data_IF_751784816331
#
_entry.id   IF_751784816331
#
_cell.length_a   1.000
_cell.length_b   1.000
_cell.length_c   1.000
_cell.angle_alpha   90.00
_cell.angle_beta   90.00
_cell.angle_gamma   90.00
#
_symmetry.space_group_name_H-M   'P 1'
#
loop_
_entity.id
_entity.type
_entity.pdbx_description
1 polymer ?
#
# COMPACT_ATOMS: atom_id res chain seq x y z
N UNK A 1 1.60 5.82 -35.67
CA UNK A 1 2.01 5.01 -34.71
C UNK A 1 0.47 4.71 -33.55
N UNK A 2 -1.23 4.77 -34.19
CA UNK A 2 -2.10 4.24 -33.07
C UNK A 2 -1.96 4.12 -32.28
N UNK A 3 -2.37 4.61 -30.54
CA UNK A 3 -2.02 3.72 -29.54
C UNK A 3 -3.05 2.55 -29.64
N UNK A 4 -2.55 1.28 -29.51
CA UNK A 4 -3.83 0.56 -29.08
C UNK A 4 -3.47 0.30 -28.16
N UNK A 5 -4.95 0.79 -27.64
CA UNK A 5 -5.70 0.98 -26.41
C UNK A 5 -6.00 -0.56 -26.25
N UNK A 6 -6.08 -0.99 -25.19
CA UNK A 6 -6.88 -2.54 -24.69
C UNK A 6 -8.18 -2.56 -25.15
N UNK A 7 -8.57 -3.29 -25.93
CA UNK A 7 -9.63 -4.47 -26.32
C UNK A 7 -10.99 -4.23 -25.04
N UNK A 8 -12.10 -3.73 -25.62
CA UNK A 8 -13.15 -3.29 -24.53
C UNK A 8 -13.46 -4.93 -24.26
N UNK A 9 -13.66 -4.84 -22.91
CA UNK A 9 -14.10 -6.54 -22.56
C UNK A 9 -15.79 -6.84 -22.88
N UNK A 10 -16.20 -7.92 -23.21
CA UNK A 10 -17.66 -8.02 -23.29
C UNK A 10 -18.23 -8.44 -22.00
N UNK A 11 -19.68 -7.86 -22.13
CA UNK A 11 -20.96 -8.07 -21.06
C UNK A 11 -20.47 -9.51 -19.96
N UNK A 12 -20.16 -10.46 -20.77
CA UNK A 12 -20.13 -11.68 -20.41
C UNK A 12 -18.75 -11.93 -19.77
N UNK A 13 -17.44 -11.02 -20.93
CA UNK A 13 -16.27 -11.53 -19.41
C UNK A 13 -16.10 -10.57 -18.30
N UNK A 14 -17.03 -9.32 -18.29
CA UNK A 14 -16.65 -8.38 -17.17
C UNK A 14 -17.81 -9.51 -16.08
N UNK A 15 -18.73 -9.69 -16.42
CA UNK A 15 -19.55 -10.79 -15.59
C UNK A 15 -18.71 -11.96 -14.85
N UNK A 16 -17.96 -12.81 -15.74
CA UNK A 16 -17.05 -13.74 -15.43
C UNK A 16 -16.30 -13.21 -14.71
N UNK A 17 -15.51 -12.10 -14.66
CA UNK A 17 -14.26 -12.17 -13.99
C UNK A 17 -15.06 -11.21 -12.97
N UNK A 18 -15.73 -10.43 -12.82
CA UNK A 18 -16.64 -10.10 -11.49
C UNK A 18 -17.04 -11.33 -10.32
N UNK A 19 -17.10 -12.53 -11.02
CA UNK A 19 -17.84 -14.22 -10.29
C UNK A 19 -16.76 -14.11 -10.04
N UNK A 20 -15.63 -14.25 -10.50
CA UNK A 20 -14.02 -15.03 -10.09
C UNK A 20 -13.87 -13.96 -8.87
N UNK A 21 -13.55 -12.74 -8.78
CA UNK A 21 -13.40 -11.62 -7.38
C UNK A 21 -14.34 -12.06 -6.56
N UNK A 22 -15.71 -12.34 -6.96
CA UNK A 22 -16.65 -12.52 -5.36
C UNK A 22 -16.76 -13.75 -4.95
N UNK A 23 -16.16 -14.60 -5.61
CA UNK A 23 -15.51 -15.95 -5.27
C UNK A 23 -14.50 -16.12 -4.28
N UNK A 24 -13.37 -15.60 -4.54
CA UNK A 24 -12.52 -15.57 -3.76
C UNK A 24 -12.83 -14.58 -2.61
N UNK A 25 -13.48 -13.13 -2.76
CA UNK A 25 -14.01 -12.69 -1.38
C UNK A 25 -15.24 -13.54 -0.97
N UNK A 26 -15.85 -14.28 -0.84
CA UNK A 26 -16.60 -15.27 -0.55
C UNK A 26 -15.75 -15.95 0.49
N UNK A 27 -14.80 -16.95 -0.25
CA UNK A 27 -13.90 -17.45 0.71
C UNK A 27 -13.12 -16.91 1.74
N UNK A 28 -12.81 -15.71 1.65
CA UNK A 28 -12.02 -15.22 2.96
C UNK A 28 -12.80 -14.29 3.61
N UNK A 29 -14.08 -14.36 3.10
CA UNK A 29 -15.28 -13.97 4.32
C UNK A 29 -15.46 -15.25 5.37
N UNK A 30 -15.76 -16.35 4.31
CA UNK A 30 -16.52 -17.58 4.88
C UNK A 30 -15.12 -17.62 6.10
N UNK A 31 -13.94 -17.79 5.83
CA UNK A 31 -12.69 -17.92 6.68
C UNK A 31 -13.11 -17.02 8.27
N UNK A 32 -13.17 -15.30 7.94
CA UNK A 32 -13.64 -14.75 8.88
C UNK A 32 -14.79 -15.16 9.75
N UNK A 33 -15.81 -15.86 9.24
CA UNK A 33 -16.68 -16.27 10.40
C UNK A 33 -16.82 -17.62 11.29
N UNK A 34 -15.77 -18.60 10.06
CA UNK A 34 -14.86 -19.80 10.91
C UNK A 34 -14.22 -19.11 12.16
N UNK A 35 -13.24 -18.17 12.13
CA UNK A 35 -12.38 -17.58 12.78
C UNK A 35 -13.60 -16.80 13.99
N UNK A 36 -13.89 -16.01 13.60
CA UNK A 36 -14.88 -15.24 14.65
C UNK A 36 -16.44 -14.88 14.22
N UNK A 37 -16.82 -16.05 14.47
CA UNK A 37 -18.26 -16.45 13.86
C UNK A 37 -19.74 -14.90 14.41
N UNK A 38 -18.93 -14.68 15.67
CA UNK A 38 -19.96 -13.00 16.14
C UNK A 38 -19.81 -11.91 15.76
N UNK A 39 -17.94 -11.43 15.66
CA UNK A 39 -17.95 -10.39 15.06
C UNK A 39 -18.34 -9.38 14.13
N UNK A 40 -18.28 -8.18 14.47
CA UNK A 40 -18.23 -7.41 13.33
C UNK A 40 -17.09 -6.29 14.20
N UNK A 41 -17.17 -4.95 13.37
CA UNK A 41 -16.33 -3.81 13.45
C UNK A 41 -14.77 -3.72 14.01
N UNK A 42 -14.88 -2.93 12.35
CA UNK A 42 -13.69 -2.30 11.69
C UNK A 42 -13.19 -2.22 10.68
N UNK A 43 -13.21 -1.18 9.36
CA UNK A 43 -13.50 0.03 9.66
C UNK A 43 -13.14 0.92 8.17
N UNK A 44 -14.19 0.01 7.35
CA UNK A 44 -13.97 1.13 5.92
C UNK A 44 -15.79 1.55 5.80
N UNK A 45 -16.58 2.23 6.59
CA UNK A 45 -17.53 3.15 6.62
C UNK A 45 -17.30 3.98 6.06
N UNK A 46 -16.85 4.70 4.56
CA UNK A 46 -17.29 6.01 4.64
C UNK A 46 -17.97 6.55 5.64
N UNK A 47 -17.80 8.08 6.57
CA UNK A 47 -17.83 8.37 7.46
C UNK A 47 -19.58 8.44 7.52
N UNK A 48 -20.48 7.86 8.12
CA UNK A 48 -22.00 7.57 8.82
C UNK A 48 -22.73 6.30 8.16
N UNK A 49 -21.87 5.61 7.91
CA UNK A 49 -22.82 3.84 7.75
C UNK A 49 -23.12 2.74 9.04
N UNK A 50 -23.84 2.01 8.93
CA UNK A 50 -23.58 1.24 10.68
C UNK A 50 -22.78 -0.16 9.69
N UNK A 51 -21.88 -0.38 10.67
CA UNK A 51 -21.14 -2.01 10.06
C UNK A 51 -21.47 -2.95 10.38
N UNK A 52 -21.53 -3.90 9.12
CA UNK A 52 -22.31 -4.97 9.08
C UNK A 52 -21.55 -6.23 9.50
N UNK A 53 -22.14 -7.44 9.74
CA UNK A 53 -21.47 -8.72 10.42
C UNK A 53 -20.74 -9.25 9.16
N UNK A 54 -19.70 -9.91 9.85
CA UNK A 54 -19.48 -10.86 8.82
C UNK A 54 -20.72 -11.67 8.09
N UNK A 55 -21.10 -12.73 8.88
CA UNK A 55 -21.88 -12.99 8.73
C UNK A 55 -23.29 -12.85 7.25
N UNK A 56 -23.76 -11.60 7.88
CA UNK A 56 -24.40 -10.60 6.58
C UNK A 56 -23.62 -10.46 5.47
N UNK A 57 -22.42 -9.75 5.79
CA UNK A 57 -21.57 -9.53 4.06
C UNK A 57 -21.46 -11.09 3.21
N UNK A 58 -21.26 -11.91 4.21
CA UNK A 58 -21.36 -13.38 3.81
C UNK A 58 -22.71 -13.67 2.63
N UNK A 59 -23.77 -13.60 3.49
CA UNK A 59 -24.65 -13.81 2.96
C UNK A 59 -25.49 -12.74 1.86
N UNK A 60 -25.03 -11.98 1.97
CA UNK A 60 -24.70 -10.78 0.58
C UNK A 60 -24.04 -10.94 -0.60
N UNK A 61 -23.33 -11.42 -0.49
CA UNK A 61 -21.89 -11.98 -0.88
C UNK A 61 -22.41 -13.32 -2.17
N UNK A 62 -22.91 -13.98 -1.54
CA UNK A 62 -23.82 -15.39 -1.66
C UNK A 62 -24.98 -14.95 -2.86
N UNK A 63 -25.62 -14.28 -2.37
CA UNK A 63 -26.59 -13.73 -2.56
C UNK A 63 -26.22 -13.05 -4.23
N UNK A 64 -25.28 -12.19 -4.16
CA UNK A 64 -24.96 -11.17 -5.51
C UNK A 64 -24.19 -11.97 -6.51
N UNK A 65 -23.00 -13.55 -6.09
CA UNK A 65 -22.70 -14.66 -6.71
C UNK A 65 -23.73 -15.37 -8.23
N UNK A 66 -24.73 -15.49 -7.31
CA UNK A 66 -25.99 -16.40 -8.08
C UNK A 66 -26.85 -15.45 -8.67
N UNK A 67 -26.59 -14.03 -7.95
CA UNK A 67 -27.40 -13.30 -9.25
C UNK A 67 -26.51 -12.52 -10.98
N UNK A 68 -25.07 -13.02 -10.19
CA UNK A 68 -23.86 -12.90 -11.39
C UNK A 68 -24.10 -14.11 -12.00
N UNK A 69 -24.14 -15.54 -11.18
CA UNK A 69 -24.17 -16.68 -12.41
C UNK A 69 -25.61 -16.72 -12.92
N UNK A 70 -26.69 -16.20 -12.46
CA UNK A 70 -27.96 -16.21 -13.19
C UNK A 70 -28.06 -15.26 -14.45
N UNK A 71 -27.39 -14.22 -14.74
CA UNK A 71 -27.21 -12.97 -15.46
C UNK A 71 -25.95 -13.56 -16.56
N UNK A 72 -24.84 -14.24 -16.16
CA UNK A 72 -24.26 -14.60 -16.70
C UNK A 72 -24.53 -15.71 -17.32
N UNK A 73 -24.96 -16.94 -17.03
CA UNK A 73 -25.62 -17.79 -17.71
C UNK A 73 -26.66 -17.32 -19.17
N UNK A 74 -27.81 -16.20 -18.50
CA UNK A 74 -28.86 -15.75 -19.60
C UNK A 74 -27.75 -14.82 -20.76
N UNK A 75 -26.37 -14.36 -20.62
CA UNK A 75 -25.92 -13.98 -21.78
C UNK A 75 -24.98 -15.33 -22.57
N UNK A 76 -24.67 -16.06 -21.66
CA UNK A 76 -24.23 -17.24 -22.33
C UNK A 76 -24.80 -18.02 -23.28
N UNK A 77 -26.14 -18.00 -22.62
CA UNK A 77 -27.17 -19.22 -23.85
C UNK A 77 -27.94 -18.41 -24.71
N UNK A 78 -27.19 -17.20 -24.99
CA UNK A 78 -27.23 -16.63 -26.67
C UNK A 78 -25.84 -17.08 -27.29
N UNK A 79 -25.16 -17.23 -26.96
CA UNK A 79 -23.68 -17.84 -27.12
C UNK A 79 -23.15 -19.15 -27.92
N UNK A 80 -23.68 -20.09 -26.76
CA UNK A 80 -23.86 -21.82 -26.66
C UNK A 80 -24.70 -22.50 -26.30
N UNK A 81 -25.12 -23.74 -26.45
CA UNK A 81 -26.43 -24.50 -26.19
C UNK A 81 -26.25 -25.53 -24.38
N UNK A 82 -24.97 -25.37 -23.80
CA UNK A 82 -24.39 -26.00 -22.79
C UNK A 82 -23.54 -24.66 -21.95
N UNK A 83 -23.42 -24.51 -21.13
CA UNK A 83 -22.84 -23.97 -20.33
C UNK A 83 -22.68 -23.75 -18.88
N UNK A 84 -21.22 -24.50 -18.75
CA UNK A 84 -21.11 -24.61 -16.91
C UNK A 84 -20.43 -23.04 -16.45
N UNK A 85 -21.40 -22.35 -16.41
CA UNK A 85 -21.38 -20.57 -15.92
C UNK A 85 -19.97 -21.27 -14.64
N UNK A 86 -19.88 -21.98 -13.77
CA UNK A 86 -19.01 -21.99 -12.98
C UNK A 86 -17.93 -22.56 -13.12
N UNK A 87 -17.58 -23.25 -14.01
CA UNK A 87 -16.47 -23.15 -14.38
C UNK A 87 -15.53 -21.96 -15.05
N UNK A 88 -16.77 -22.09 -15.95
CA UNK A 88 -16.24 -20.56 -16.97
C UNK A 88 -15.73 -19.25 -15.77
N UNK A 89 -16.45 -19.14 -14.77
CA UNK A 89 -16.03 -17.91 -13.31
C UNK A 89 -14.69 -18.76 -12.97
N UNK A 90 -14.20 -19.97 -12.89
CA UNK A 90 -13.39 -20.46 -12.20
C UNK A 90 -11.93 -20.22 -13.03
N UNK A 91 -12.21 -20.47 -14.20
CA UNK A 91 -11.47 -20.25 -15.56
C UNK A 91 -11.10 -19.09 -15.94
N UNK A 92 -11.93 -18.15 -15.83
CA UNK A 92 -11.73 -16.82 -16.26
C UNK A 92 -10.46 -16.01 -15.68
N UNK A 93 -9.83 -15.71 -17.02
CA UNK A 93 -8.09 -14.96 -17.00
C UNK A 93 -9.07 -13.37 -15.99
N UNK A 94 -8.98 -13.24 -15.18
CA UNK A 94 -8.65 -11.40 -14.43
C UNK A 94 -7.51 -11.09 -14.18
N UNK A 95 -6.56 -10.36 -15.12
CA UNK A 95 -5.46 -9.82 -14.59
C UNK A 95 -5.77 -9.01 -13.01
N UNK A 96 -6.72 -8.87 -12.94
CA UNK A 96 -6.94 -8.26 -11.38
C UNK A 96 -6.82 -9.41 -10.51
N UNK A 97 -6.88 -10.61 -10.70
CA UNK A 97 -6.56 -11.25 -9.96
C UNK A 97 -5.48 -12.17 -9.61
N UNK A 98 -4.57 -11.78 -10.40
CA UNK A 98 -2.99 -12.18 -10.57
C UNK A 98 -2.18 -10.84 -10.11
N UNK A 99 -2.65 -9.70 -10.61
CA UNK A 99 -2.14 -8.41 -10.96
C UNK A 99 -2.92 -7.34 -9.86
N UNK A 100 -3.55 -7.79 -8.62
CA UNK A 100 -4.13 -7.26 -7.95
C UNK A 100 -4.95 -7.76 -6.74
N UNK A 101 -4.79 -9.06 -6.16
CA UNK A 101 -4.69 -9.55 -4.73
C UNK A 101 -3.58 -8.84 -4.20
N UNK A 102 -4.08 -8.06 -3.40
CA UNK A 102 -2.71 -7.44 -2.04
C UNK A 102 -2.47 -6.30 -1.71
N UNK A 103 -2.61 -5.64 -2.70
CA UNK A 103 -2.42 -4.32 -2.47
C UNK A 103 -3.00 -3.05 -1.53
N UNK A 104 -3.52 -3.88 -0.78
CA UNK A 104 -4.28 -3.17 0.29
C UNK A 104 -3.09 -2.90 1.34
N UNK A 105 -2.28 -4.11 1.79
CA UNK A 105 -1.37 -4.17 2.97
C UNK A 105 -0.12 -3.48 2.35
N UNK A 106 0.32 -3.57 1.81
CA UNK A 106 1.60 -2.71 1.15
C UNK A 106 1.18 -1.35 0.95
N UNK A 107 0.43 -1.16 0.73
CA UNK A 107 -0.68 0.57 0.84
C UNK A 107 -0.72 1.07 2.35
N UNK A 108 -1.08 0.12 2.98
CA UNK A 108 -1.20 0.46 4.44
C UNK A 108 -0.28 0.68 5.27
N UNK A 109 0.98 -0.33 5.21
CA UNK A 109 2.36 -0.47 5.75
C UNK A 109 3.04 1.38 5.07
N UNK A 110 2.28 1.40 4.17
CA UNK A 110 3.21 3.05 3.26
C UNK A 110 2.30 4.09 3.76
N UNK A 111 1.51 3.85 4.25
CA UNK A 111 0.30 4.89 5.20
C UNK A 111 0.77 4.74 6.75
N UNK A 112 0.97 3.88 7.53
CA UNK A 112 1.83 3.85 8.48
C UNK A 112 2.64 4.18 8.40
N UNK A 113 4.05 4.51 7.53
CA UNK A 113 4.97 5.03 7.79
C UNK A 113 5.28 6.29 7.46
N UNK A 114 4.31 6.83 6.87
CA UNK A 114 4.07 8.36 6.48
C UNK A 114 3.35 8.59 7.84
N UNK A 115 2.70 8.32 8.53
CA UNK A 115 2.45 8.51 9.95
C UNK A 115 3.60 8.89 11.02
N UNK A 116 4.39 7.25 11.26
CA UNK A 116 5.28 7.48 12.08
C UNK A 116 6.58 9.07 11.05
N UNK A 117 6.53 9.06 10.19
CA UNK A 117 7.55 10.35 9.74
C UNK A 117 6.91 11.90 10.46
N UNK A 118 5.42 11.58 9.57
CA UNK A 118 4.68 12.98 10.32
C UNK A 118 5.54 13.38 11.95
N UNK A 119 5.04 12.23 12.96
CA UNK A 119 5.48 12.36 14.56
C UNK A 119 6.70 12.25 14.48
N UNK A 120 7.84 11.61 13.76
CA UNK A 120 9.20 11.75 13.91
C UNK A 120 9.64 13.85 13.52
N UNK A 121 8.98 13.80 12.79
CA UNK A 121 8.55 15.46 12.17
C UNK A 121 8.45 16.51 12.73
N UNK A 122 7.16 15.82 14.02
CA UNK A 122 6.85 16.64 14.72
C UNK A 122 7.80 16.86 16.21
N UNK A 123 8.65 15.58 16.54
CA UNK A 123 8.87 15.31 17.41
C UNK A 123 9.70 16.36 17.18
N UNK A 124 11.34 16.49 16.64
CA UNK A 124 11.82 17.28 15.80
C UNK A 124 11.56 18.76 15.97
N UNK A 125 10.01 19.17 15.72
CA UNK A 125 9.94 20.32 15.92
C UNK A 125 9.88 20.64 17.17
N UNK A 126 9.06 19.73 18.40
CA UNK A 126 9.04 20.61 19.62
C UNK A 126 10.47 20.36 20.06
N UNK A 127 11.34 19.45 19.87
CA UNK A 127 13.00 20.03 20.76
C UNK A 127 13.48 20.62 20.27
N UNK A 128 13.23 21.45 18.90
CA UNK A 128 13.90 22.34 18.48
C UNK A 128 12.82 23.66 18.64
N UNK A 129 12.19 23.73 19.50
CA UNK A 129 10.92 25.05 20.15
C UNK A 129 10.64 25.32 18.93
N UNK A 130 9.83 24.81 17.59
CA UNK A 130 9.26 24.99 16.21
C UNK A 130 7.76 25.15 16.58
N UNK A 131 7.37 24.06 17.55
CA UNK A 131 5.98 23.55 17.14
C UNK A 131 4.77 25.46 17.98
N UNK A 132 4.15 25.44 17.52
CA UNK A 132 3.31 26.69 17.64
C UNK A 132 2.71 25.66 18.69
N UNK A 133 2.78 26.53 20.12
CA UNK A 133 1.93 26.80 20.83
C UNK A 133 0.49 26.40 20.66
N UNK A 134 -0.15 25.51 21.09
CA UNK A 134 -1.67 25.28 20.84
C UNK A 134 -2.34 26.65 21.37
N UNK A 135 -2.80 26.56 20.08
CA UNK A 135 -4.08 28.22 20.08
C UNK A 135 -5.13 27.96 21.05
N UNK A 136 -4.72 28.46 22.45
CA UNK A 136 -5.55 28.78 23.81
C UNK A 136 -6.49 27.77 23.92
N UNK A 137 -5.79 27.05 25.56
CA UNK A 137 -7.05 26.00 25.99
C UNK A 137 -8.41 26.75 26.08
N UNK A 138 -9.32 26.38 25.63
CA UNK A 138 -10.84 27.19 25.66
C UNK A 138 -11.27 27.11 27.24
N UNK A 139 -11.72 28.16 27.75
CA UNK A 139 -12.19 28.62 28.80
C UNK A 139 -12.56 27.68 30.13
N UNK A 140 -13.12 26.71 29.13
CA UNK A 140 -13.52 25.56 30.03
C UNK A 140 -12.64 24.28 30.54
N UNK A 141 -11.60 24.40 29.79
CA UNK A 141 -10.14 23.52 29.89
C UNK A 141 -9.68 24.44 31.10
N UNK A 142 -9.60 25.93 31.53
CA UNK A 142 -9.15 26.24 32.45
C UNK A 142 -9.66 26.73 33.44
N UNK A 143 -10.79 26.38 33.64
CA UNK A 143 -11.94 26.17 34.96
C UNK A 143 -11.94 24.71 34.92
N UNK A 144 -11.26 23.62 34.28
CA UNK A 144 -10.95 22.76 35.22
C UNK A 144 -9.93 22.10 35.35
N UNK A 145 -8.73 23.07 35.79
CA UNK A 145 -7.26 23.31 36.01
C UNK A 145 -6.60 22.37 35.40
N UNK A 146 -7.00 21.80 34.15
CA UNK A 146 -6.00 21.33 33.24
C UNK A 146 -4.88 21.90 32.81
N UNK A 147 -3.85 21.78 32.99
CA UNK A 147 -2.39 22.45 32.44
C UNK A 147 -2.08 22.02 31.17
N UNK A 148 -1.71 22.41 29.96
CA UNK A 148 -1.28 22.14 29.00
C UNK A 148 -0.06 21.07 28.93
N UNK A 149 -0.51 19.98 27.61
CA UNK A 149 0.81 18.48 28.70
C UNK A 149 2.85 19.95 28.15
N UNK A 150 3.22 19.02 29.00
CA UNK A 150 4.40 19.33 28.76
C UNK A 150 5.58 19.16 27.66
N UNK A 151 6.38 19.71 27.28
CA UNK A 151 6.70 18.75 25.72
C UNK A 151 7.68 17.51 25.64
N UNK A 152 7.94 16.60 27.01
CA UNK A 152 8.49 16.11 27.72
C UNK A 152 7.27 14.71 27.28
N UNK A 153 5.98 15.19 27.61
CA UNK A 153 4.58 13.95 27.76
C UNK A 153 4.44 13.84 26.29
N UNK A 154 4.40 15.19 25.49
CA UNK A 154 4.12 15.37 24.43
C UNK A 154 5.03 13.85 23.66
N UNK A 155 6.35 14.00 23.70
CA UNK A 155 7.16 13.77 23.03
C UNK A 155 7.24 12.13 23.10
N UNK A 156 6.85 11.57 24.53
CA UNK A 156 6.98 10.14 25.06
C UNK A 156 5.32 9.59 24.65
N UNK A 157 4.59 10.51 25.21
CA UNK A 157 3.39 9.90 23.90
C UNK A 157 3.86 9.59 21.93
N UNK A 158 4.04 10.65 21.41
CA UNK A 158 4.36 10.28 20.01
C UNK A 158 5.57 9.15 19.70
N UNK A 159 6.36 8.96 20.86
CA UNK A 159 7.39 8.11 20.61
C UNK A 159 6.88 6.44 21.36
N UNK A 160 5.67 6.44 21.91
CA UNK A 160 4.72 5.25 21.87
C UNK A 160 3.96 5.08 21.09
N UNK A 161 3.44 6.01 20.63
CA UNK A 161 2.27 5.78 18.86
C UNK A 161 3.53 5.48 18.00
N UNK A 162 4.59 5.59 18.30
CA UNK A 162 4.87 5.08 16.97
C UNK A 162 6.06 4.12 17.00
N UNK A 163 6.25 3.44 18.51
CA UNK A 163 6.95 2.23 18.80
C UNK A 163 5.62 1.17 18.42
N UNK A 164 4.10 1.78 18.66
CA UNK A 164 3.34 0.53 18.44
C UNK A 164 2.93 0.35 16.59
N UNK A 165 3.00 1.64 16.04
CA UNK A 165 3.01 1.42 14.76
C UNK A 165 4.14 0.95 13.70
N UNK A 166 5.42 0.68 14.29
CA UNK A 166 6.56 0.08 14.19
C UNK A 166 5.72 -1.55 14.50
N UNK A 167 5.34 -1.52 15.25
CA UNK A 167 5.19 -3.03 15.86
C UNK A 167 3.83 -3.59 15.10
N UNK A 168 3.18 -2.74 14.63
CA UNK A 168 1.97 -2.93 13.87
C UNK A 168 2.67 -3.25 12.10
N UNK A 169 3.54 -2.46 11.91
CA UNK A 169 4.37 -2.66 10.37
C UNK A 169 5.04 -4.18 10.25
N UNK A 170 5.92 -4.67 11.68
CA UNK A 170 5.95 -5.85 11.78
C UNK A 170 5.01 -6.78 11.44
N UNK A 171 4.16 -7.12 12.39
CA UNK A 171 2.79 -7.67 11.88
C UNK A 171 2.33 -8.04 10.56
N UNK A 172 2.20 -6.74 9.91
CA UNK A 172 1.95 -7.25 8.59
C UNK A 172 3.31 -7.35 7.61
N UNK A 173 4.15 -7.22 8.04
CA UNK A 173 5.00 -7.62 6.82
C UNK A 173 5.49 -9.12 7.16
N UNK A 174 4.86 -9.64 8.55
CA UNK A 174 4.79 -11.22 8.52
C UNK A 174 3.83 -11.82 7.80
N UNK A 175 3.22 -11.11 7.29
CA UNK A 175 2.00 -11.38 6.66
C UNK A 175 1.89 -11.56 4.79
N UNK A 176 3.32 -10.82 4.56
CA UNK A 176 3.09 -10.75 3.18
C UNK A 176 4.03 -11.99 2.61
N UNK A 177 3.94 -12.06 1.22
CA UNK A 177 4.70 -12.60 0.43
C UNK A 177 6.30 -11.91 0.12
N UNK A 178 6.81 -13.46 -0.31
CA UNK A 178 8.45 -12.76 -0.45
C UNK A 178 8.47 -11.60 -2.07
N UNK A 179 7.51 -11.58 -2.76
CA UNK A 179 7.32 -10.55 -3.28
C UNK A 179 7.06 -9.57 -3.39
N UNK A 180 5.88 -9.50 -2.50
CA UNK A 180 5.17 -8.29 -1.67
C UNK A 180 6.16 -7.71 -1.11
N UNK A 181 7.19 -8.30 -0.09
CA UNK A 181 8.41 -8.03 0.79
C UNK A 181 9.23 -7.19 -0.06
N UNK A 182 9.66 -7.87 -1.11
CA UNK A 182 10.76 -7.33 -2.03
C UNK A 182 10.09 -6.06 -2.76
N UNK A 183 9.01 -5.88 -3.10
CA UNK A 183 8.31 -4.32 -3.57
C UNK A 183 8.08 -3.55 -2.80
N UNK A 184 8.02 -3.83 -0.97
CA UNK A 184 8.28 -2.78 -0.48
C UNK A 184 9.57 -2.39 0.30
N UNK A 185 10.43 -3.37 -0.08
CA UNK A 185 11.95 -2.93 0.61
C UNK A 185 11.73 -1.82 -1.12
N UNK A 186 11.72 -2.29 -2.19
CA UNK A 186 11.92 -1.16 -3.39
C UNK A 186 11.72 -0.01 -3.32
N UNK A 187 10.37 0.02 -2.77
CA UNK A 187 9.86 1.56 -2.66
C UNK A 187 10.80 2.43 -1.58
N UNK A 188 10.96 1.36 -0.17
CA UNK A 188 11.70 1.83 0.73
C UNK A 188 12.96 2.73 0.17
N UNK A 189 13.87 1.71 -0.27
CA UNK A 189 14.99 2.42 -0.79
C UNK A 189 14.83 3.91 -1.76
N UNK A 190 13.85 3.46 -2.56
CA UNK A 190 13.32 4.17 -3.34
C UNK A 190 13.30 6.07 -2.98
N UNK A 191 12.37 5.81 -1.96
CA UNK A 191 11.93 7.01 -0.76
C UNK A 191 13.31 7.91 -0.21
N UNK A 192 14.16 6.42 0.30
CA UNK A 192 15.39 7.06 0.61
C UNK A 192 16.41 7.78 -0.62
N UNK A 193 17.13 7.08 -1.13
CA UNK A 193 17.30 7.56 -2.47
C UNK A 193 16.75 8.64 -2.94
N UNK A 194 15.03 9.50 -3.06
CA UNK A 194 14.70 10.23 -3.41
C UNK A 194 15.18 11.23 -2.43
N UNK A 195 15.26 11.14 -1.02
CA UNK A 195 15.81 12.17 0.45
C UNK A 195 16.90 12.34 -0.68
N UNK A 196 17.94 11.35 -0.59
CA UNK A 196 19.34 11.90 -0.85
C UNK A 196 19.59 12.76 -2.37
N UNK A 197 18.80 12.04 -2.97
CA UNK A 197 18.80 13.25 -4.55
C UNK A 197 18.33 14.45 -4.02
N UNK A 198 17.69 14.59 -3.35
CA UNK A 198 17.18 16.14 -2.70
C UNK A 198 18.21 17.45 -1.95
N UNK A 199 19.25 16.44 -1.52
CA UNK A 199 20.45 16.87 -0.85
C UNK A 199 21.24 17.16 -1.84
N UNK A 200 21.87 16.17 -2.89
CA UNK A 200 22.41 16.51 -3.91
C UNK A 200 22.34 17.10 -4.32
N UNK A 201 21.13 17.74 -4.90
CA UNK A 201 20.23 19.10 -5.38
C UNK A 201 20.67 20.29 -5.53
N UNK A 202 20.44 20.39 -3.69
CA UNK A 202 20.74 21.37 -2.93
C UNK A 202 22.21 21.85 -3.27
N UNK A 203 23.36 20.84 -2.99
CA UNK A 203 25.11 21.23 -3.55
C UNK A 203 25.13 21.24 -4.61
N UNK A 204 24.00 21.02 -5.69
CA UNK A 204 24.34 21.41 -7.28
C UNK A 204 25.10 19.73 -7.55
N UNK A 205 25.20 18.37 -6.82
CA UNK A 205 26.05 17.52 -7.10
C UNK A 205 24.86 16.76 -8.52
N UNK A 206 24.22 16.69 -8.37
CA UNK A 206 23.02 16.13 -9.45
C UNK A 206 23.49 15.57 -10.56
N UNK A 207 24.22 16.61 -10.79
CA UNK A 207 24.46 16.31 -12.47
C UNK A 207 25.66 15.24 -12.20
N UNK A 208 26.70 15.00 -11.85
CA UNK A 208 27.89 14.20 -11.40
C UNK A 208 27.04 13.08 -10.84
N UNK A 209 25.93 12.91 -10.24
CA UNK A 209 25.18 11.75 -10.12
C UNK A 209 24.71 11.03 -11.37
N UNK A 210 24.34 11.79 -12.27
CA UNK A 210 23.44 11.32 -13.48
C UNK A 210 24.77 10.73 -14.38
N UNK A 211 25.78 11.57 -14.22
CA UNK A 211 27.29 10.83 -14.61
C UNK A 211 28.00 9.79 -14.13
N UNK A 212 27.85 9.71 -12.78
CA UNK A 212 28.54 8.36 -12.39
C UNK A 212 27.23 7.27 -12.75
N UNK A 213 25.86 7.31 -12.78
CA UNK A 213 25.31 6.33 -12.64
C UNK A 213 25.24 5.65 -14.18
N UNK A 214 25.85 6.78 -15.19
CA UNK A 214 25.74 6.05 -16.60
C UNK A 214 26.71 5.24 -16.64
N UNK A 215 28.00 5.63 -15.80
CA UNK A 215 29.61 5.08 -16.13
C UNK A 215 29.47 4.46 -14.95
N UNK A 216 28.86 3.82 -14.14
CA UNK A 216 29.30 3.66 -12.41
C UNK A 216 30.95 3.09 -12.48
N UNK A 217 31.35 2.04 -13.01
CA UNK A 217 32.83 1.38 -13.03
C UNK A 217 33.41 2.25 -13.32
N UNK A 218 33.86 3.66 -14.16
CA UNK A 218 34.60 4.44 -14.25
C UNK A 218 34.56 5.37 -13.16
N UNK A 219 32.98 5.85 -12.83
CA UNK A 219 32.73 6.88 -11.67
C UNK A 219 33.49 6.39 -10.33
N UNK A 220 32.76 5.03 -10.11
CA UNK A 220 33.73 4.19 -9.06
C UNK A 220 35.13 4.54 -8.51
N UNK A 221 35.87 4.68 -9.72
CA UNK A 221 37.44 4.03 -9.59
C UNK A 221 38.15 6.01 -9.71
N UNK A 222 36.86 7.00 -10.06
CA UNK A 222 37.86 8.15 -10.35
C UNK A 222 36.78 8.83 -9.19
N UNK A 223 37.45 8.93 -7.88
CA UNK A 223 37.38 9.51 -6.51
C UNK A 223 37.34 10.92 -6.26
N UNK A 224 38.35 11.26 -7.35
CA UNK A 224 38.49 12.70 -7.21
C UNK A 224 37.37 13.64 -7.74
N UNK A 225 37.24 13.13 -8.93
CA UNK A 225 35.88 13.56 -9.49
C UNK A 225 34.33 13.37 -8.89
N UNK A 226 34.21 12.18 -8.24
CA UNK A 226 32.85 11.87 -7.73
C UNK A 226 33.15 11.71 -6.12
N UNK A 227 32.36 12.34 -5.48
CA UNK A 227 32.52 12.47 -3.91
C UNK A 227 31.49 11.65 -3.71
N UNK A 228 31.94 11.04 -2.71
CA UNK A 228 31.28 10.21 -1.78
C UNK A 228 29.98 9.61 -1.85
N UNK A 229 29.28 11.17 -1.07
CA UNK A 229 28.08 11.17 -1.30
C UNK A 229 26.93 11.16 -2.80
N UNK A 230 27.59 11.26 -3.74
CA UNK A 230 27.30 10.89 -4.90
C UNK A 230 27.08 9.58 -5.61
N UNK A 231 28.06 9.17 -5.24
CA UNK A 231 28.90 6.91 -5.37
C UNK A 231 27.76 6.55 -4.56
N UNK A 232 27.87 7.16 -2.87
CA UNK A 232 26.75 6.27 -2.40
C UNK A 232 25.03 6.34 -2.77
N UNK A 233 24.68 7.59 -3.70
CA UNK A 233 23.30 7.85 -4.27
C UNK A 233 23.18 7.00 -5.29
N UNK A 234 24.12 7.20 -6.15
CA UNK A 234 24.38 5.92 -7.06
C UNK A 234 24.69 4.77 -6.77
N UNK A 235 25.04 4.36 -6.08
CA UNK A 235 25.38 2.66 -5.54
C UNK A 235 24.04 1.87 -5.22
N UNK A 236 22.86 2.76 -4.51
CA UNK A 236 21.63 3.01 -4.02
C UNK A 236 20.70 2.58 -5.22
N UNK A 237 20.57 3.59 -6.00
CA UNK A 237 20.11 3.69 -7.35
C UNK A 237 20.19 2.32 -8.00
N UNK A 238 21.17 2.16 -8.12
CA UNK A 238 21.62 0.79 -9.19
C UNK A 238 20.94 -1.06 -8.48
N UNK A 239 21.48 -0.70 -7.46
CA UNK A 239 20.88 -1.73 -6.58
C UNK A 239 19.12 -1.80 -6.73
N UNK A 240 18.51 -0.40 -6.81
CA UNK A 240 17.01 -0.14 -6.90
C UNK A 240 17.02 -0.81 -8.16
N UNK A 241 17.63 -0.53 -9.29
CA UNK A 241 16.95 -0.84 -10.43
C UNK A 241 17.03 -2.31 -10.80
N UNK A 242 18.43 -2.79 -10.40
CA UNK A 242 18.66 -4.65 -9.55
C UNK A 242 17.58 -5.29 -9.37
N UNK A 243 17.49 -5.08 -8.20
CA UNK A 243 16.45 -5.58 -7.50
C UNK A 243 15.19 -5.34 -8.36
N UNK A 244 14.82 -4.13 -8.77
CA UNK A 244 13.09 -3.93 -9.47
C UNK A 244 12.89 -5.01 -10.84
N UNK A 245 14.20 -5.15 -11.44
CA UNK A 245 14.83 -5.53 -12.68
C UNK A 245 14.49 -7.28 -12.02
N UNK A 246 14.67 -7.69 -11.32
CA UNK A 246 14.32 -9.16 -10.67
C UNK A 246 13.14 -9.14 -10.45
N UNK A 247 12.81 -8.45 -9.84
CA UNK A 247 10.96 -8.88 -9.17
C UNK A 247 10.35 -8.71 -10.24
N UNK A 248 10.45 -8.01 -11.41
CA UNK A 248 10.21 -8.05 -12.72
C UNK A 248 9.99 -9.38 -13.22
N UNK A 249 10.78 -9.76 -13.41
CA UNK A 249 11.14 -11.01 -13.79
C UNK A 249 10.50 -12.08 -12.84
N UNK A 250 10.55 -11.88 -12.20
CA UNK A 250 9.70 -12.99 -11.25
C UNK A 250 8.62 -12.89 -11.09
N UNK A 251 7.57 -11.70 -11.87
CA UNK A 251 6.12 -11.75 -11.85
C UNK A 251 5.90 -11.87 -13.01
N UNK A 252 6.23 -11.94 -14.09
CA UNK A 252 6.07 -11.98 -15.54
C UNK A 252 5.91 -10.97 -16.59
#
# INVERSE_FOLDING_TARGET
MEKRGRPKLSELEKLLRKGKRLQLKIKEIEKQVEDDPNGPYESISAVGRPPVKYKVQLRRAKDEYESIKTEAREKAEKEQDHIDIEKMIKDAEDPSIGSGIGRPKALEIQDIEYKIRQKEARIERIKNGKEKPELKMSEAGRQLGRLPKSNKEKIDRLESQILAMKAEIRALELKMTPLEREDMDIRRKRRVASFLRSELRREGLDGLRKEAHKNWEAAKLDRERFPAEVLEVCALERDIDARAKKLKEAMG
#
